data_IF_186315059860
#
_entry.id   IF_186315059860
#
_cell.length_a   1.000
_cell.length_b   1.000
_cell.length_c   1.000
_cell.angle_alpha   90.00
_cell.angle_beta   90.00
_cell.angle_gamma   90.00
#
_symmetry.space_group_name_H-M   'P 1'
#
loop_
_entity.id
_entity.type
_entity.pdbx_description
1 polymer ?
#
# COMPACT_ATOMS: atom_id res chain seq x y z
N UNK A 1 20.61 -1.91 -36.06
CA UNK A 1 20.68 -3.19 -36.22
C UNK A 1 19.25 -4.09 -37.43
N UNK A 2 19.68 -5.31 -37.20
CA UNK A 2 18.41 -6.09 -38.05
C UNK A 2 17.57 -5.57 -36.91
N UNK A 3 16.21 -4.71 -37.70
CA UNK A 3 15.03 -4.18 -36.35
C UNK A 3 14.25 -5.89 -36.10
N UNK A 4 14.31 -5.63 -34.50
CA UNK A 4 13.04 -7.01 -34.33
C UNK A 4 11.84 -7.00 -35.33
N UNK A 5 11.32 -8.63 -35.04
CA UNK A 5 9.94 -8.88 -35.59
C UNK A 5 8.98 -8.00 -35.16
N UNK A 6 7.69 -7.78 -35.95
CA UNK A 6 6.90 -6.87 -36.01
C UNK A 6 5.97 -7.41 -34.87
N UNK A 7 5.64 -8.35 -34.38
CA UNK A 7 5.33 -8.97 -32.99
C UNK A 7 5.83 -8.69 -31.72
N UNK A 8 7.06 -8.39 -31.92
CA UNK A 8 7.89 -8.17 -30.74
C UNK A 8 8.18 -6.59 -30.30
N UNK A 9 7.04 -5.87 -31.03
CA UNK A 9 7.39 -4.18 -31.44
C UNK A 9 5.91 -3.92 -30.48
N UNK A 10 5.50 -4.01 -29.72
CA UNK A 10 4.10 -3.67 -29.27
C UNK A 10 4.23 -3.38 -28.29
N UNK A 11 3.74 -1.88 -27.94
CA UNK A 11 4.18 -1.00 -26.53
C UNK A 11 3.11 -1.32 -25.99
N UNK A 12 3.08 -2.36 -24.88
CA UNK A 12 1.82 -2.69 -24.08
C UNK A 12 1.91 -1.50 -22.91
N UNK A 13 0.42 -1.50 -22.36
CA UNK A 13 -0.20 -0.48 -20.99
C UNK A 13 -1.10 -0.68 -20.31
N UNK A 14 -1.11 -0.41 -19.27
CA UNK A 14 -2.78 -1.07 -18.93
C UNK A 14 -2.62 -1.26 -17.12
N UNK A 15 -3.35 -2.11 -16.92
CA UNK A 15 -3.38 -2.60 -15.14
C UNK A 15 -3.34 -4.06 -14.96
N UNK A 16 -2.44 -4.83 -14.01
CA UNK A 16 -2.41 -5.70 -13.88
C UNK A 16 -2.63 -6.40 -12.34
N UNK A 17 -2.61 -7.23 -11.75
CA UNK A 17 -2.41 -7.53 -9.92
C UNK A 17 -1.31 -8.54 -9.95
N UNK A 18 -0.37 -8.49 -8.60
CA UNK A 18 0.75 -9.67 -8.64
C UNK A 18 -0.13 -9.94 -7.14
N UNK A 19 0.51 -11.41 -6.18
CA UNK A 19 0.01 -11.40 -4.95
C UNK A 19 1.51 -10.98 -4.71
N UNK A 20 1.52 -10.32 -3.43
CA UNK A 20 2.44 -9.61 -2.62
C UNK A 20 2.77 -10.34 -1.41
N UNK A 21 3.87 -10.52 -1.52
CA UNK A 21 4.59 -11.40 -0.41
C UNK A 21 4.81 -11.40 0.54
N UNK A 22 4.85 -11.53 1.37
CA UNK A 22 4.51 -11.10 3.37
C UNK A 22 5.71 -10.45 3.59
N UNK A 23 7.30 -10.15 2.91
CA UNK A 23 8.46 -9.39 3.63
C UNK A 23 8.17 -8.56 2.81
N UNK A 24 7.65 -8.28 1.57
CA UNK A 24 8.15 -6.95 0.49
C UNK A 24 7.05 -6.26 0.88
N UNK A 25 7.03 -4.35 0.86
CA UNK A 25 5.94 -3.41 0.86
C UNK A 25 5.48 -2.78 -0.24
N UNK A 26 4.47 -2.56 -0.22
CA UNK A 26 3.70 -2.24 -1.53
C UNK A 26 4.57 -1.77 -2.64
N UNK A 27 5.44 -0.80 -1.91
CA UNK A 27 7.02 0.31 -2.85
C UNK A 27 7.61 -0.67 -3.49
N UNK A 28 7.99 -1.92 -2.22
CA UNK A 28 9.40 -2.75 -2.17
C UNK A 28 9.05 -3.56 -3.94
N UNK A 29 7.76 -4.14 -3.94
CA UNK A 29 7.40 -4.75 -4.91
C UNK A 29 7.32 -4.23 -6.34
N UNK A 30 7.28 -2.73 -6.26
CA UNK A 30 7.05 -2.00 -7.63
C UNK A 30 8.76 -1.77 -7.85
N UNK A 31 9.74 -1.77 -7.36
CA UNK A 31 11.02 -1.78 -7.37
C UNK A 31 12.02 -2.91 -7.86
N UNK A 32 11.12 -4.14 -7.18
CA UNK A 32 11.35 -5.78 -7.70
C UNK A 32 10.62 -5.71 -9.25
N UNK A 33 9.74 -5.40 -9.42
CA UNK A 33 9.36 -5.44 -10.66
C UNK A 33 10.06 -4.49 -11.39
N UNK A 34 10.40 -3.11 -11.57
CA UNK A 34 11.19 -2.39 -11.83
C UNK A 34 12.28 -2.89 -12.59
N UNK A 35 12.95 -3.98 -11.68
CA UNK A 35 14.05 -4.56 -12.05
C UNK A 35 13.96 -5.68 -12.94
N UNK A 36 13.03 -6.76 -12.76
CA UNK A 36 12.58 -7.77 -13.76
C UNK A 36 12.46 -6.79 -15.11
N UNK A 37 11.59 -5.93 -15.22
CA UNK A 37 10.99 -4.82 -16.71
C UNK A 37 11.99 -4.44 -16.72
N UNK A 38 13.07 -4.19 -16.43
CA UNK A 38 14.58 -3.16 -17.06
C UNK A 38 15.37 -4.68 -17.64
N UNK A 39 15.38 -5.88 -17.67
CA UNK A 39 15.73 -7.05 -18.13
C UNK A 39 15.09 -7.10 -19.29
N UNK A 40 13.43 -6.82 -19.95
CA UNK A 40 12.83 -8.09 -19.87
C UNK A 40 12.54 -7.77 -21.46
N UNK A 41 12.47 -8.56 -22.19
CA UNK A 41 11.99 -8.38 -23.49
C UNK A 41 10.77 -7.92 -24.01
N UNK A 42 9.28 -8.13 -23.23
CA UNK A 42 8.25 -7.36 -23.09
C UNK A 42 8.15 -6.09 -23.17
N UNK A 43 8.93 -5.49 -22.48
CA UNK A 43 9.36 -4.36 -21.92
C UNK A 43 10.02 -3.25 -22.65
N UNK A 44 10.87 -4.09 -23.58
CA UNK A 44 12.11 -3.58 -24.25
C UNK A 44 11.38 -2.23 -25.66
N UNK A 45 10.15 -2.92 -26.05
CA UNK A 45 10.00 -1.70 -26.86
C UNK A 45 9.19 -0.53 -25.85
N UNK A 46 8.37 -0.56 -25.17
CA UNK A 46 8.22 0.41 -24.74
C UNK A 46 9.13 1.39 -23.78
N UNK A 47 10.18 0.48 -23.50
CA UNK A 47 11.70 1.37 -23.38
C UNK A 47 12.39 2.21 -24.31
N UNK A 48 12.28 1.38 -25.35
CA UNK A 48 12.81 2.43 -26.91
C UNK A 48 11.86 3.53 -27.05
N UNK A 49 10.85 3.17 -27.10
CA UNK A 49 9.57 4.39 -27.53
C UNK A 49 9.65 5.63 -26.22
N UNK A 50 9.63 5.35 -25.59
CA UNK A 50 10.06 6.44 -24.30
C UNK A 50 11.28 7.52 -24.62
N UNK A 51 12.08 6.35 -24.74
CA UNK A 51 13.86 6.68 -25.08
C UNK A 51 13.86 7.61 -26.48
N UNK A 52 12.98 7.11 -27.88
CA UNK A 52 12.45 8.39 -28.83
C UNK A 52 11.86 9.21 -28.40
N UNK A 53 10.63 9.25 -27.69
CA UNK A 53 10.22 10.82 -27.62
C UNK A 53 10.90 11.86 -26.52
N UNK A 54 11.80 11.06 -25.61
CA UNK A 54 12.91 11.67 -24.89
C UNK A 54 13.71 12.40 -25.55
N UNK A 55 14.30 11.73 -26.64
CA UNK A 55 15.13 11.84 -28.12
C UNK A 55 14.63 13.69 -28.50
N UNK A 56 12.91 13.27 -28.94
CA UNK A 56 12.56 14.30 -30.36
C UNK A 56 12.06 15.34 -29.11
N UNK A 57 11.42 15.31 -27.64
CA UNK A 57 11.74 16.79 -27.00
C UNK A 57 13.30 17.57 -26.17
N UNK A 58 14.20 16.68 -26.59
CA UNK A 58 15.27 17.40 -26.02
C UNK A 58 15.48 17.27 -24.84
N UNK A 59 15.55 16.37 -23.85
CA UNK A 59 15.37 15.65 -22.66
C UNK A 59 16.76 15.63 -22.41
N UNK A 60 17.24 15.83 -21.08
CA UNK A 60 19.25 15.85 -20.57
C UNK A 60 19.09 14.67 -20.23
N UNK A 61 20.19 14.24 -20.92
CA UNK A 61 20.52 12.81 -21.28
C UNK A 61 20.82 12.03 -19.78
N UNK A 62 21.02 12.32 -18.74
CA UNK A 62 20.68 11.93 -17.55
C UNK A 62 19.26 11.57 -17.24
N UNK A 63 18.53 12.12 -17.59
CA UNK A 63 17.02 11.55 -17.64
C UNK A 63 16.53 10.14 -18.70
N UNK A 64 17.35 10.56 -19.98
CA UNK A 64 17.43 9.00 -20.45
C UNK A 64 17.92 8.16 -20.50
N UNK A 65 19.15 8.42 -19.74
CA UNK A 65 20.23 6.90 -19.23
C UNK A 65 19.30 6.95 -18.01
N UNK A 66 18.37 7.22 -17.13
CA UNK A 66 17.99 6.51 -16.07
C UNK A 66 16.54 6.38 -16.52
N UNK A 67 16.13 6.12 -17.79
CA UNK A 67 14.82 5.96 -17.63
C UNK A 67 14.39 4.18 -17.43
N UNK A 68 13.18 4.09 -16.91
CA UNK A 68 12.76 3.02 -16.09
C UNK A 68 11.13 2.87 -16.88
N UNK A 69 10.48 1.36 -16.63
CA UNK A 69 8.99 1.41 -16.86
C UNK A 69 8.06 2.11 -15.60
N UNK A 70 7.29 2.91 -15.87
CA UNK A 70 6.89 3.72 -15.55
C UNK A 70 5.65 2.65 -14.70
N UNK A 71 5.61 2.28 -13.11
CA UNK A 71 5.12 1.77 -12.29
C UNK A 71 4.40 2.96 -11.50
N UNK A 72 3.06 2.02 -11.20
CA UNK A 72 2.13 2.69 -10.07
C UNK A 72 1.72 1.86 -9.36
N UNK A 73 0.70 1.92 -8.02
CA UNK A 73 0.49 0.54 -7.35
C UNK A 73 -1.30 1.30 -6.97
N UNK A 74 -2.21 0.31 -7.29
CA UNK A 74 -3.50 0.46 -7.14
C UNK A 74 -4.31 0.47 -5.69
N UNK A 75 -3.52 1.10 -4.90
CA UNK A 75 -3.82 1.16 -2.84
C UNK A 75 -2.92 -0.08 -2.26
N UNK A 76 -2.97 0.86 -1.46
CA UNK A 76 -1.85 -0.04 -0.38
C UNK A 76 -1.80 -1.27 0.38
N UNK A 77 -1.17 -1.96 0.75
CA UNK A 77 -1.28 -3.52 1.34
C UNK A 77 -0.14 -3.20 2.30
N UNK A 78 -0.07 -3.79 3.53
CA UNK A 78 0.53 -3.32 4.70
C UNK A 78 1.69 -4.71 4.33
N UNK A 79 2.74 -4.22 4.89
CA UNK A 79 4.23 -5.22 5.09
C UNK A 79 3.65 -6.57 5.30
N UNK A 80 3.30 -6.54 6.62
CA UNK A 80 3.09 -8.87 7.02
C UNK A 80 1.68 -8.90 6.04
N UNK A 81 1.49 -8.45 5.06
CA UNK A 81 -0.13 -9.27 4.92
C UNK A 81 0.66 -9.22 3.06
N UNK A 82 -0.75 -10.10 2.87
CA UNK A 82 -0.39 -11.36 1.71
C UNK A 82 -1.31 -10.97 0.72
N UNK A 83 -1.75 -11.53 -0.83
CA UNK A 83 -2.80 -10.89 -1.43
C UNK A 83 -2.67 -10.00 -2.76
N UNK A 84 -3.67 -9.71 -3.31
CA UNK A 84 -4.04 -8.93 -4.18
C UNK A 84 -3.46 -7.07 -4.59
N UNK A 85 -2.43 -7.54 -5.28
CA UNK A 85 -1.42 -6.18 -5.32
C UNK A 85 -1.74 -5.29 -6.50
N UNK A 86 -2.86 -4.40 -7.03
CA UNK A 86 -3.07 -4.01 -8.28
C UNK A 86 -2.25 -3.15 -8.32
N UNK A 87 -1.28 -3.16 -9.68
CA UNK A 87 -0.57 -2.68 -10.54
C UNK A 87 -0.16 -2.25 -11.83
N UNK A 88 -0.43 -0.68 -12.05
CA UNK A 88 -0.13 0.00 -13.50
C UNK A 88 1.12 0.36 -14.15
N UNK A 89 1.09 0.19 -15.55
CA UNK A 89 2.15 0.13 -16.13
C UNK A 89 1.90 1.53 -16.83
N UNK A 90 2.31 2.73 -17.38
CA UNK A 90 2.75 3.26 -18.13
C UNK A 90 1.50 4.31 -18.20
N UNK A 91 0.68 4.40 -19.36
CA UNK A 91 -0.65 5.36 -19.63
C UNK A 91 -1.80 4.88 -18.45
N UNK A 92 -1.57 2.89 -18.13
CA UNK A 92 -2.38 2.45 -17.09
C UNK A 92 -2.08 3.07 -15.58
N UNK A 93 -0.96 3.43 -15.07
CA UNK A 93 -0.90 4.37 -13.87
C UNK A 93 -2.14 5.20 -13.17
N UNK A 94 -2.64 6.01 -15.06
CA UNK A 94 -3.76 6.87 -14.79
C UNK A 94 -5.22 6.34 -14.55
N UNK A 95 -5.00 4.96 -14.57
CA UNK A 95 -6.82 4.19 -14.33
C UNK A 95 -6.14 3.38 -12.81
N UNK A 96 -5.30 3.81 -12.30
CA UNK A 96 -5.38 3.21 -10.55
C UNK A 96 -6.31 3.78 -9.64
N UNK A 97 -7.00 5.40 -9.90
CA UNK A 97 -7.92 5.44 -9.23
C UNK A 97 -9.04 4.43 -8.73
N UNK A 98 -9.77 4.16 -10.00
CA UNK A 98 -10.75 3.04 -9.78
C UNK A 98 -10.82 1.96 -9.07
N UNK A 99 -9.23 1.52 -8.54
CA UNK A 99 -9.14 0.39 -7.58
C UNK A 99 -8.76 1.23 -6.29
N UNK A 100 -8.88 2.46 -6.18
CA UNK A 100 -8.87 3.05 -5.01
C UNK A 100 -10.30 2.95 -4.28
N UNK A 101 -11.17 3.17 -5.03
CA UNK A 101 -12.97 3.10 -4.49
C UNK A 101 -13.30 1.61 -4.97
N UNK A 102 -13.19 0.73 -5.41
CA UNK A 102 -13.51 -0.72 -5.73
C UNK A 102 -13.52 -1.28 -3.96
N UNK A 103 -14.55 -2.33 -4.34
CA UNK A 103 -14.57 -3.39 -3.20
C UNK A 103 -13.30 -3.69 -3.19
N UNK A 104 -13.14 -4.48 -1.65
CA UNK A 104 -11.95 -5.21 -1.48
C UNK A 104 -12.24 -6.38 -0.45
N UNK A 105 -11.67 -7.88 -0.30
CA UNK A 105 -12.15 -8.78 0.36
C UNK A 105 -10.88 -9.59 1.37
N UNK A 106 -11.35 -9.61 2.61
CA UNK A 106 -10.03 -9.95 2.81
C UNK A 106 -10.06 -11.38 4.13
N UNK A 107 -8.96 -11.77 4.47
CA UNK A 107 -9.38 -12.97 5.19
C UNK A 107 -8.26 -12.56 6.54
N UNK A 108 -8.47 -12.80 7.77
CA UNK A 108 -6.96 -11.96 8.39
C UNK A 108 -7.26 -12.90 9.96
N UNK A 109 -6.33 -12.86 10.49
CA UNK A 109 -6.56 -13.65 12.30
C UNK A 109 -5.89 -12.33 12.97
N UNK A 110 -7.58 -11.94 14.05
CA UNK A 110 -7.46 -11.14 14.84
C UNK A 110 -6.49 -12.18 15.95
N UNK A 111 -6.10 -11.92 16.97
CA UNK A 111 -5.32 -12.71 18.48
C UNK A 111 -5.58 -11.58 19.77
N UNK A 112 -6.42 -12.06 20.77
CA UNK A 112 -6.99 -11.38 21.16
C UNK A 112 -5.74 -11.31 23.08
N UNK A 113 -6.23 -10.13 23.81
CA UNK A 113 -5.65 -9.98 25.32
C UNK A 113 -4.39 -9.34 25.06
N UNK A 114 -3.68 -8.52 24.27
CA UNK A 114 -2.93 -7.23 23.92
C UNK A 114 -3.07 -6.65 22.68
N UNK A 115 -2.66 -5.19 22.84
CA UNK A 115 -2.65 -4.18 21.63
C UNK A 115 -1.53 -4.12 21.82
N UNK A 116 -1.07 -3.65 20.38
CA UNK A 116 0.19 -2.96 20.12
C UNK A 116 0.29 -1.65 19.50
N UNK A 117 1.66 -0.76 18.95
CA UNK A 117 1.37 0.62 18.84
C UNK A 117 0.76 0.45 17.40
N UNK A 118 1.14 -0.26 16.33
CA UNK A 118 0.38 -0.70 14.77
C UNK A 118 -0.32 -1.17 14.50
N UNK A 119 -1.27 -1.66 15.74
CA UNK A 119 -2.72 -2.83 15.98
C UNK A 119 -2.16 -3.89 15.19
N UNK A 120 -0.90 -4.33 14.90
CA UNK A 120 -0.66 -5.82 14.34
C UNK A 120 0.38 -6.02 14.77
N UNK A 121 0.70 -7.53 14.38
CA UNK A 121 2.47 -8.30 15.18
C UNK A 121 3.41 -8.07 14.35
N UNK A 122 3.25 -6.99 13.98
CA UNK A 122 4.67 -6.47 14.13
C UNK A 122 5.29 -4.97 15.33
N UNK A 123 4.16 -4.71 15.62
CA UNK A 123 4.11 -3.69 16.06
C UNK A 123 4.86 -3.99 18.10
N UNK A 124 5.25 -3.05 18.73
CA UNK A 124 5.61 -3.12 19.99
C UNK A 124 4.36 -3.60 21.04
N UNK A 125 4.63 -4.15 21.85
CA UNK A 125 3.06 -4.70 22.79
C UNK A 125 2.91 -3.18 23.54
N UNK A 126 1.64 -2.50 23.62
CA UNK A 126 1.67 -1.17 24.26
C UNK A 126 0.91 -1.15 25.88
N UNK A 127 -0.08 -2.62 25.53
CA UNK A 127 -0.87 -2.78 26.74
C UNK A 127 -1.44 -4.43 26.91
N UNK A 128 -1.79 -4.82 27.58
CA UNK A 128 -2.47 -6.61 27.93
C UNK A 128 -3.64 -6.74 28.70
N UNK A 129 -4.68 -7.64 28.42
CA UNK A 129 -6.15 -8.00 28.71
C UNK A 129 -6.32 -9.11 29.48
N UNK A 130 -6.96 -9.56 30.75
CA UNK A 130 -7.68 -11.08 30.28
C UNK A 130 -8.42 -11.18 29.13
N UNK A 131 -8.12 -12.58 28.61
CA UNK A 131 -8.92 -12.85 27.76
C UNK A 131 -9.55 -13.91 27.79
N UNK A 132 -9.26 -14.99 28.80
CA UNK A 132 -10.10 -15.89 29.46
C UNK A 132 -11.74 -16.07 29.27
N UNK A 133 -11.97 -14.98 29.10
CA UNK A 133 -13.79 -14.70 29.05
C UNK A 133 -13.92 -14.30 27.74
N UNK A 134 -12.81 -14.42 26.57
CA UNK A 134 -13.64 -14.23 25.14
C UNK A 134 -13.17 -15.19 24.76
N UNK A 135 -15.17 -16.00 24.40
CA UNK A 135 -15.63 -17.24 23.55
C UNK A 135 -15.87 -16.86 22.00
N UNK A 136 -16.15 -17.92 21.06
CA UNK A 136 -16.62 -17.99 20.00
C UNK A 136 -17.83 -16.85 19.89
N UNK A 137 -18.72 -17.07 20.70
CA UNK A 137 -19.95 -16.71 21.19
C UNK A 137 -19.66 -15.56 21.37
N UNK A 138 -19.38 -15.09 21.76
CA UNK A 138 -18.88 -13.14 22.56
C UNK A 138 -18.29 -12.75 21.34
N UNK A 139 -17.28 -13.47 20.41
CA UNK A 139 -16.93 -12.83 19.18
C UNK A 139 -17.73 -12.27 17.97
N UNK A 140 -18.58 -13.67 17.44
CA UNK A 140 -19.69 -13.82 16.75
C UNK A 140 -21.23 -12.55 17.40
N UNK A 141 -21.18 -12.50 18.61
CA UNK A 141 -22.42 -11.42 19.10
C UNK A 141 -21.54 -10.03 18.58
N UNK A 142 -20.35 -9.88 18.68
CA UNK A 142 -19.99 -8.63 18.88
C UNK A 142 -19.34 -8.23 17.50
N UNK A 143 -19.31 -9.05 16.43
CA UNK A 143 -18.98 -8.84 14.97
C UNK A 143 -20.04 -8.29 14.28
N UNK A 144 -21.24 -8.38 15.38
CA UNK A 144 -22.97 -7.92 14.15
C UNK A 144 -22.66 -7.00 14.55
N UNK A 145 -22.21 -5.84 15.42
CA UNK A 145 -21.53 -4.51 15.49
C UNK A 145 -21.12 -3.70 14.21
N UNK A 146 -20.34 -4.66 13.66
CA UNK A 146 -19.18 -3.99 12.60
C UNK A 146 -19.54 -4.23 11.19
N UNK A 147 -20.96 -4.58 11.17
CA UNK A 147 -21.53 -5.10 9.23
C UNK A 147 -22.38 -3.93 9.16
N UNK A 148 -22.21 -3.74 7.89
CA UNK A 148 -23.15 -2.40 7.27
C UNK A 148 -22.34 -1.10 7.69
N UNK A 149 -22.82 0.44 7.18
CA UNK A 149 -22.43 1.68 7.35
C UNK A 149 -21.77 1.74 8.54
N UNK A 150 -20.50 2.03 8.87
CA UNK A 150 -20.22 2.33 10.36
C UNK A 150 -19.13 3.62 10.25
N UNK A 151 -18.67 3.97 11.30
CA UNK A 151 -17.57 5.38 11.66
C UNK A 151 -16.65 4.41 12.13
N UNK A 152 -15.44 3.99 11.79
CA UNK A 152 -13.85 4.02 12.24
C UNK A 152 -13.09 5.10 12.58
N UNK A 153 -12.12 4.76 13.50
CA UNK A 153 -10.99 5.37 13.15
C UNK A 153 -9.76 4.90 12.60
N UNK A 154 -8.89 5.14 11.60
CA UNK A 154 -7.74 4.54 11.10
C UNK A 154 -6.45 4.92 12.08
N UNK A 155 -6.13 4.00 12.14
CA UNK A 155 -4.65 3.51 13.10
C UNK A 155 -3.50 4.97 12.54
N UNK A 156 -3.21 5.21 13.60
CA UNK A 156 -1.74 6.01 13.78
C UNK A 156 -1.00 5.31 12.52
N UNK A 157 -0.57 4.39 13.07
CA UNK A 157 0.00 3.77 11.55
C UNK A 157 -0.01 3.46 10.56
N UNK A 158 -0.96 4.94 9.47
CA UNK A 158 -1.43 4.38 8.58
C UNK A 158 -0.85 5.30 7.61
N UNK A 159 -0.95 5.19 6.19
CA UNK A 159 -0.17 6.03 5.35
C UNK A 159 -1.22 7.40 4.79
N UNK A 160 -2.14 8.00 5.88
CA UNK A 160 -2.91 8.83 5.65
C UNK A 160 -1.89 9.77 5.94
N UNK A 161 -2.22 10.94 4.83
CA UNK A 161 -0.80 12.18 4.94
C UNK A 161 -2.13 13.39 6.27
N UNK A 162 -1.54 14.24 7.21
CA UNK A 162 -2.12 14.98 7.41
C UNK A 162 -0.48 16.37 7.87
N UNK A 163 -1.35 17.38 7.06
CA UNK A 163 -0.36 18.06 6.81
C UNK A 163 0.61 18.36 5.73
N UNK A 164 0.62 17.21 4.86
CA UNK A 164 1.28 16.52 3.70
C UNK A 164 2.57 15.97 4.42
N UNK A 165 2.78 15.50 5.78
CA UNK A 165 3.77 14.23 6.20
C UNK A 165 2.42 13.14 6.33
N UNK A 166 3.17 12.37 6.59
CA UNK A 166 2.13 10.66 6.91
C UNK A 166 1.96 10.33 8.62
N UNK A 167 1.37 10.18 8.86
CA UNK A 167 1.14 9.67 10.27
C UNK A 167 1.78 9.31 11.24
N UNK A 168 2.36 7.76 10.53
CA UNK A 168 3.60 7.20 11.06
C UNK A 168 4.85 8.15 11.49
N UNK A 169 5.18 9.39 10.94
CA UNK A 169 6.25 9.94 10.73
C UNK A 169 6.11 11.00 11.75
N UNK A 170 4.75 11.73 12.21
CA UNK A 170 4.64 12.08 13.63
C UNK A 170 4.95 11.15 15.18
N UNK A 171 4.24 10.11 14.79
CA UNK A 171 4.75 9.17 15.47
C UNK A 171 6.26 8.71 16.26
N UNK A 172 7.10 8.63 15.21
CA UNK A 172 8.60 8.25 14.97
C UNK A 172 8.90 9.74 15.43
N UNK A 173 8.81 10.84 15.10
CA UNK A 173 9.41 12.30 15.56
C UNK A 173 9.12 12.55 17.11
N UNK A 174 8.33 11.71 17.98
CA UNK A 174 7.54 11.94 19.43
C UNK A 174 6.79 13.51 19.35
N UNK A 175 5.88 13.74 18.30
CA UNK A 175 4.98 14.64 18.47
C UNK A 175 3.84 14.80 18.67
N UNK A 176 2.99 15.80 19.51
CA UNK A 176 2.05 15.43 19.11
C UNK A 176 0.90 15.37 17.96
N UNK A 177 0.50 14.29 18.00
CA UNK A 177 -0.35 13.56 16.96
C UNK A 177 -1.61 13.54 16.70
N UNK A 178 -2.17 14.54 15.45
CA UNK A 178 -3.14 15.17 15.28
C UNK A 178 -4.72 14.27 15.36
N UNK A 179 -5.56 14.60 15.98
CA UNK A 179 -6.65 13.77 16.37
C UNK A 179 -7.46 12.95 15.20
N UNK A 180 -7.27 11.80 15.31
CA UNK A 180 -7.92 11.22 13.59
C UNK A 180 -8.81 11.25 13.98
N UNK A 181 -9.98 12.43 12.39
CA UNK A 181 -11.15 12.30 12.71
C UNK A 181 -11.94 10.76 12.24
N UNK A 182 -12.87 10.57 12.65
CA UNK A 182 -13.57 8.43 12.44
C UNK A 182 -14.04 9.10 10.73
N UNK A 183 -14.27 7.81 10.07
CA UNK A 183 -14.10 7.90 8.69
C UNK A 183 -15.93 6.93 8.35
N UNK A 184 -16.66 7.37 7.11
CA UNK A 184 -17.40 6.56 7.20
C UNK A 184 -16.99 5.40 6.37
N UNK A 185 -17.09 4.14 6.77
CA UNK A 185 -16.35 2.71 5.93
C UNK A 185 -17.91 2.17 6.26
N UNK A 186 -18.02 1.13 4.59
CA UNK A 186 -19.23 0.10 4.71
C UNK A 186 -18.11 -1.40 4.25
N UNK A 187 -18.87 -2.01 5.17
CA UNK A 187 -18.83 -3.45 5.62
C UNK A 187 -20.39 -4.29 4.92
N UNK A 188 -19.77 -4.72 3.76
CA UNK A 188 -20.78 -5.66 3.20
C UNK A 188 -20.90 -6.84 3.11
N UNK A 189 -20.18 -7.61 3.81
CA UNK A 189 -19.84 -9.07 4.67
C UNK A 189 -18.75 -9.45 5.77
N UNK A 190 -18.57 -9.92 6.54
CA UNK A 190 -18.25 -10.18 7.94
C UNK A 190 -18.38 -11.56 8.61
N UNK A 191 -17.54 -11.92 8.60
CA UNK A 191 -17.92 -13.76 9.09
C UNK A 191 -16.49 -14.09 9.68
N UNK A 192 -16.75 -15.02 11.12
CA UNK A 192 -16.05 -15.62 11.59
C UNK A 192 -16.05 -16.82 10.90
N UNK A 193 -15.04 -17.48 10.74
CA UNK A 193 -14.49 -18.53 9.59
C UNK A 193 -14.30 -19.38 10.20
N UNK A 194 -13.57 -19.34 11.44
CA UNK A 194 -12.79 -20.16 12.22
C UNK A 194 -12.15 -19.48 13.70
N UNK A 195 -12.80 -20.55 14.49
CA UNK A 195 -12.41 -19.97 15.68
C UNK A 195 -11.08 -20.80 16.06
N UNK A 196 -9.94 -20.55 16.65
CA UNK A 196 -8.58 -20.96 17.17
C UNK A 196 -8.74 -21.17 18.81
N UNK A 197 -8.78 -21.92 18.89
CA UNK A 197 -8.73 -22.16 20.64
C UNK A 197 -7.50 -21.47 21.41
N UNK A 198 -7.14 -21.29 22.67
CA UNK A 198 -6.09 -20.97 23.29
C UNK A 198 -5.22 -22.29 23.33
N UNK A 199 -3.97 -22.25 22.91
CA UNK A 199 -3.01 -22.78 22.19
C UNK A 199 -2.84 -24.17 21.14
N UNK A 200 -4.33 -24.15 20.28
CA UNK A 200 -4.48 -24.45 18.93
C UNK A 200 -3.47 -24.13 17.94
N UNK A 201 -2.80 -23.38 18.06
CA UNK A 201 -2.16 -22.25 16.79
C UNK A 201 -0.63 -22.28 16.95
N UNK A 202 -0.22 -20.98 16.12
CA UNK A 202 1.06 -20.52 16.24
C UNK A 202 1.19 -18.95 16.41
N UNK A 203 0.18 -18.10 16.66
CA UNK A 203 0.20 -16.69 16.77
C UNK A 203 0.52 -16.42 17.85
N UNK A 204 1.62 -15.89 18.27
CA UNK A 204 2.00 -15.35 19.58
C UNK A 204 1.90 -13.77 19.26
N UNK A 205 1.56 -13.12 20.68
CA UNK A 205 1.99 -11.33 20.70
C UNK A 205 3.23 -11.36 20.15
N UNK A 206 3.75 -10.05 19.82
CA UNK A 206 5.23 -9.76 19.56
C UNK A 206 6.31 -9.58 21.24
N UNK A 207 7.29 -9.73 20.99
CA UNK A 207 8.51 -10.21 21.78
C UNK A 207 8.92 -8.80 22.21
N UNK A 208 8.81 -7.64 21.57
CA UNK A 208 9.25 -6.00 21.87
C UNK A 208 7.87 -5.71 22.63
N UNK A 209 8.04 -5.38 24.16
CA UNK A 209 7.56 -4.59 24.87
C UNK A 209 7.48 -2.85 24.63
N UNK A 210 6.65 -1.97 24.54
CA UNK A 210 7.21 -0.65 24.89
C UNK A 210 7.61 0.26 26.10
N UNK A 211 8.54 0.89 25.75
CA UNK A 211 9.39 1.64 26.99
C UNK A 211 7.83 2.63 28.16
N UNK A 212 8.45 1.89 29.68
CA UNK A 212 7.75 2.10 30.38
C UNK A 212 6.99 3.91 30.50
N UNK A 213 8.01 5.06 29.49
CA UNK A 213 7.69 6.49 29.57
C UNK A 213 7.33 6.62 28.44
N UNK A 214 7.18 5.47 27.21
CA UNK A 214 6.20 5.64 26.33
C UNK A 214 4.93 5.05 26.10
N UNK A 215 4.77 4.06 26.80
CA UNK A 215 3.49 3.34 27.39
C UNK A 215 2.40 4.31 27.85
N UNK A 216 3.02 5.19 28.84
CA UNK A 216 1.99 6.01 29.19
C UNK A 216 1.26 7.39 28.13
N UNK A 217 1.82 7.34 27.31
CA UNK A 217 1.79 8.11 26.27
C UNK A 217 0.76 7.69 25.01
N UNK A 218 1.12 6.39 24.84
CA UNK A 218 0.47 5.80 23.73
C UNK A 218 -0.96 5.13 24.38
N UNK A 219 -0.90 4.47 26.44
CA UNK A 219 -2.10 4.12 25.74
C UNK A 219 -3.36 5.23 26.03
N UNK A 220 -2.80 6.57 26.39
CA UNK A 220 -3.70 7.63 26.39
C UNK A 220 -4.36 7.99 24.99
N UNK A 221 -3.54 7.52 23.88
CA UNK A 221 -3.68 7.81 22.53
C UNK A 221 -4.45 6.72 21.96
N UNK A 222 -4.26 5.35 21.97
CA UNK A 222 -5.10 3.59 21.72
C UNK A 222 -6.22 4.02 22.09
N UNK A 223 -6.93 4.94 22.97
CA UNK A 223 -7.80 4.92 23.86
C UNK A 223 -7.87 3.32 24.92
N UNK A 224 -6.68 3.16 25.71
CA UNK A 224 -7.27 2.39 26.50
C UNK A 224 -6.94 2.54 27.97
N UNK A 225 -8.46 3.37 28.05
CA UNK A 225 -9.13 3.65 29.60
C UNK A 225 -9.58 2.21 30.30
N UNK A 226 -9.58 2.48 31.60
CA UNK A 226 -9.93 1.54 32.85
C UNK A 226 -11.77 1.67 32.33
N UNK A 227 -12.37 2.98 31.92
CA UNK A 227 -13.12 3.88 31.79
C UNK A 227 -13.84 3.20 30.60
N UNK A 228 -13.29 3.30 29.52
CA UNK A 228 -13.55 3.20 27.83
C UNK A 228 -14.67 1.82 27.87
N UNK A 229 -14.09 0.93 28.33
CA UNK A 229 -15.30 -0.39 28.28
C UNK A 229 -16.64 0.00 29.24
N UNK A 230 -17.06 0.84 29.30
CA UNK A 230 -18.24 1.43 29.77
C UNK A 230 -18.64 2.18 28.97
N UNK A 231 -18.15 3.39 28.09
CA UNK A 231 -18.85 4.56 27.25
C UNK A 231 -19.52 3.31 25.81
N UNK A 232 -18.89 2.55 25.33
CA UNK A 232 -19.98 1.73 24.65
C UNK A 232 -21.20 1.11 24.74
N UNK A 233 -21.31 0.94 25.66
CA UNK A 233 -22.57 0.20 26.12
C UNK A 233 -23.73 1.37 26.33
N UNK A 234 -23.44 2.36 26.86
CA UNK A 234 -24.28 3.76 27.03
C UNK A 234 -24.58 4.40 25.61
N UNK A 235 -23.81 4.20 24.99
CA UNK A 235 -24.47 4.65 23.59
C UNK A 235 -25.12 3.93 22.59
N UNK A 236 -24.96 2.74 22.44
CA UNK A 236 -26.32 1.83 22.36
C UNK A 236 -27.51 1.65 22.64
N UNK A 237 -27.81 2.20 24.48
CA UNK A 237 -28.38 1.96 24.81
C UNK A 237 -29.65 3.42 24.33
N UNK A 238 -28.83 4.34 24.24
CA UNK A 238 -29.42 5.71 23.97
C UNK A 238 -30.15 5.74 22.52
N UNK A 239 -30.22 5.03 21.36
CA UNK A 239 -30.42 4.74 20.31
C UNK A 239 -31.68 4.14 20.34
N UNK A 240 -32.25 3.05 21.01
CA UNK A 240 -32.96 1.77 21.34
C UNK A 240 -34.46 2.43 21.89
N UNK A 241 -34.50 3.65 22.01
CA UNK A 241 -35.91 4.75 22.56
C UNK A 241 -36.46 5.77 21.96
N UNK A 242 -36.69 5.69 20.69
CA UNK A 242 -38.18 6.50 20.54
C UNK A 242 -39.59 5.97 20.03
N UNK A 243 -40.52 6.48 20.38
CA UNK A 243 -41.63 5.90 20.05
C UNK A 243 -42.49 5.54 18.89
N UNK A 244 -42.68 4.71 18.54
CA UNK A 244 -44.11 4.56 17.88
C UNK A 244 -45.20 5.33 18.19
N UNK A 245 -46.73 6.27 16.95
CA UNK A 245 -47.29 6.39 17.09
C UNK A 245 -48.35 6.38 15.70
N UNK A 246 -49.48 5.68 16.12
CA UNK A 246 -50.42 5.56 14.69
C UNK A 246 -51.08 6.80 14.43
N UNK A 247 -51.76 6.92 13.26
CA UNK A 247 -52.56 7.70 12.82
C UNK A 247 -54.20 8.33 12.71
N UNK A 248 -54.44 9.44 13.23
CA UNK A 248 -55.52 9.46 13.23
C UNK A 248 -55.51 11.25 13.45
N UNK A 249 -56.50 12.21 13.52
CA UNK A 249 -57.63 12.15 12.24
C UNK A 249 -58.27 13.53 12.47
N UNK A 250 -58.70 14.36 11.39
CA UNK A 250 -59.57 15.25 11.01
C UNK A 250 -59.17 16.60 11.24
N UNK A 251 -58.73 17.78 10.93
CA UNK A 251 -59.49 18.37 10.19
C UNK A 251 -59.33 20.40 11.14
N UNK A 252 -59.78 21.46 9.77
CA UNK A 252 -60.31 22.79 10.38
C UNK A 252 -59.06 23.93 10.60
N UNK A 253 -58.77 24.81 9.16
CA UNK A 253 -58.32 26.04 9.31
C UNK A 253 -57.45 26.62 10.18
N UNK A 254 -56.11 27.28 9.86
CA UNK A 254 -56.58 28.24 8.52
C UNK A 254 -55.58 29.84 8.60
N UNK A 255 -55.73 30.66 7.21
CA UNK A 255 -54.92 31.39 7.14
C UNK A 255 -53.49 31.60 7.30
N UNK A 256 -52.77 32.47 5.87
CA UNK A 256 -51.32 32.58 6.11
C UNK A 256 -50.29 33.08 4.85
N UNK A 257 -50.79 33.44 4.05
CA UNK A 257 -50.71 34.15 2.73
C UNK A 257 -49.44 33.47 1.75
N UNK A 258 -48.54 34.02 0.73
CA UNK A 258 -48.13 32.90 -0.54
C UNK A 258 -47.16 34.03 -0.98
N UNK A 259 -46.40 34.13 -2.16
CA UNK A 259 -45.22 32.70 -2.33
C UNK A 259 -43.86 33.23 -3.09
N UNK A 260 -43.08 32.59 -3.90
CA UNK A 260 -42.40 32.52 -5.03
C UNK A 260 -41.85 31.34 -5.35
N UNK A 261 -41.42 31.37 -6.63
CA UNK A 261 -41.12 30.06 -7.43
C UNK A 261 -39.19 29.60 -7.63
N UNK A 262 -39.41 28.23 -8.02
CA UNK A 262 -38.20 27.95 -8.09
C UNK A 262 -37.25 28.58 -9.61
N UNK A 263 -35.85 28.11 -9.15
CA UNK A 263 -35.00 28.04 -10.34
C UNK A 263 -34.16 26.93 -10.48
N UNK A 264 -34.17 25.97 -11.00
CA UNK A 264 -32.96 25.60 -12.36
C UNK A 264 -31.61 25.75 -12.40
N UNK A 265 -30.92 25.23 -12.60
CA UNK A 265 -29.54 25.72 -12.22
C UNK A 265 -28.80 25.56 -13.60
N UNK A 266 -27.71 26.09 -13.41
CA UNK A 266 -26.59 25.96 -14.82
C UNK A 266 -25.12 25.17 -14.16
N UNK A 267 -24.26 24.48 -14.40
CA UNK A 267 -22.52 24.23 -14.29
C UNK A 267 -22.24 25.03 -15.63
N UNK A 268 -20.75 25.45 -15.71
CA UNK A 268 -19.53 24.66 -15.16
C UNK A 268 -19.31 25.54 -14.36
N UNK A 269 -17.67 25.00 -13.17
CA UNK A 269 -16.48 25.11 -12.86
C UNK A 269 -15.32 24.78 -13.53
N UNK A 270 -14.80 25.49 -14.32
CA UNK A 270 -13.55 25.30 -14.85
C UNK A 270 -11.94 25.51 -14.29
N UNK A 271 -10.98 24.84 -14.80
CA UNK A 271 -10.09 24.64 -14.36
C UNK A 271 -9.28 24.44 -12.72
N UNK A 272 -8.18 24.06 -12.20
CA UNK A 272 -7.25 23.96 -13.14
C UNK A 272 -5.98 23.08 -12.58
N UNK A 273 -5.05 22.04 -13.03
CA UNK A 273 -4.63 21.52 -13.34
C UNK A 273 -3.04 21.45 -12.85
N UNK A 274 -1.71 20.84 -12.82
CA UNK A 274 -0.46 20.95 -12.92
C UNK A 274 0.03 22.03 -11.68
N UNK A 275 1.35 21.84 -10.72
CA UNK A 275 2.20 21.24 -11.67
C UNK A 275 2.88 19.77 -10.61
N UNK A 276 3.06 19.10 -10.61
CA UNK A 276 4.51 18.03 -10.31
C UNK A 276 5.67 19.02 -9.97
N UNK A 277 6.00 18.86 -9.11
CA UNK A 277 7.13 19.33 -8.64
C UNK A 277 8.35 18.38 -7.82
N UNK A 278 9.69 18.66 -8.19
CA UNK A 278 10.49 17.66 -7.66
C UNK A 278 11.18 17.79 -6.25
N UNK A 279 10.68 16.71 -5.48
CA UNK A 279 11.40 16.16 -4.40
C UNK A 279 13.31 15.77 -4.99
N UNK A 280 13.91 16.64 -4.48
CA UNK A 280 15.81 16.24 -4.28
C UNK A 280 16.24 15.46 -3.75
N UNK A 281 16.75 14.68 -3.42
CA UNK A 281 17.60 13.74 -2.77
C UNK A 281 18.47 14.53 -2.40
N UNK A 282 18.77 14.87 -0.60
CA UNK A 282 19.85 15.27 0.04
C UNK A 282 20.86 14.11 0.16
N UNK A 283 22.35 13.97 0.23
CA UNK A 283 22.88 13.24 0.29
C UNK A 283 23.46 13.26 1.86
N UNK A 284 23.15 12.27 2.53
CA UNK A 284 24.23 12.38 3.74
C UNK A 284 24.79 11.02 4.01
N UNK A 285 25.85 11.11 3.62
CA UNK A 285 26.73 9.76 4.02
C UNK A 285 27.43 9.44 5.02
N UNK A 286 27.01 8.30 5.87
CA UNK A 286 27.45 7.55 7.32
C UNK A 286 28.46 6.63 6.69
N UNK A 287 29.66 6.57 7.44
CA UNK A 287 30.67 5.99 7.47
C UNK A 287 31.00 4.39 7.24
N UNK A 288 31.95 3.61 6.56
CA UNK A 288 32.36 2.68 6.06
C UNK A 288 33.04 2.10 7.13
N UNK A 289 32.19 0.77 7.63
CA UNK A 289 32.95 0.06 8.41
C UNK A 289 33.72 -0.97 7.70
N UNK A 290 34.94 -0.86 8.11
CA UNK A 290 35.66 -2.21 7.83
C UNK A 290 35.73 -3.62 8.72
N UNK A 291 35.58 -4.59 8.02
CA UNK A 291 35.89 -5.89 8.03
C UNK A 291 36.76 -6.36 7.87
N UNK A 292 38.03 -7.15 7.93
CA UNK A 292 39.07 -7.62 7.45
C UNK A 292 38.65 -9.15 6.74
N UNK A 293 38.47 -9.05 5.73
CA UNK A 293 38.53 -10.64 5.12
C UNK A 293 39.74 -11.73 4.80
N UNK A 294 40.60 -12.05 5.73
CA UNK A 294 41.83 -12.67 5.47
C UNK A 294 41.49 -13.92 4.46
N UNK A 295 42.41 -14.52 3.61
CA UNK A 295 41.92 -15.17 2.75
C UNK A 295 42.92 -16.54 2.96
N UNK A 296 41.71 -18.25 2.13
CA UNK A 296 43.05 -18.89 1.83
C UNK A 296 42.53 -20.31 0.94
N UNK A 297 42.97 -20.57 0.08
CA UNK A 297 42.65 -21.54 -1.00
C UNK A 297 43.99 -21.89 -1.57
N UNK A 298 43.92 -23.33 -2.28
CA UNK A 298 42.98 -24.16 -2.86
C UNK A 298 43.42 -25.94 -2.14
N UNK A 299 43.14 -27.39 -2.82
CA UNK A 299 42.64 -27.87 -3.99
C UNK A 299 41.88 -28.76 -3.62
N UNK A 300 41.33 -29.75 -4.42
CA UNK A 300 40.42 -30.82 -4.11
C UNK A 300 40.69 -32.08 -5.03
N UNK A 301 40.25 -33.25 -4.46
CA UNK A 301 40.69 -34.75 -5.08
C UNK A 301 39.37 -35.75 -5.04
N UNK A 302 39.25 -36.53 -5.87
CA UNK A 302 37.75 -37.38 -6.35
C UNK A 302 38.18 -38.29 -6.66
N UNK A 303 37.13 -39.68 -6.96
CA UNK A 303 36.76 -40.61 -5.99
C UNK A 303 36.98 -42.45 -6.52
N UNK A 304 35.70 -43.30 -5.92
CA UNK A 304 35.51 -44.71 -6.03
C UNK A 304 36.82 -45.64 -5.91
N UNK A 305 36.15 -46.89 -5.49
CA UNK A 305 34.65 -47.34 -5.93
C UNK A 305 34.25 -48.95 -4.69
N UNK A 306 33.23 -49.43 -5.14
CA UNK A 306 32.36 -50.34 -4.43
C UNK A 306 32.96 -51.72 -4.05
N UNK A 307 32.49 -53.27 -3.53
CA UNK A 307 31.50 -53.72 -3.95
C UNK A 307 30.37 -53.95 -2.84
N UNK A 308 29.67 -55.31 -2.94
CA UNK A 308 28.36 -55.62 -2.18
C UNK A 308 28.47 -57.04 -1.47
N UNK A 309 27.31 -57.42 -0.85
CA UNK A 309 26.36 -58.63 -0.56
C UNK A 309 26.08 -58.93 0.75
N UNK A 310 25.36 -59.56 1.21
CA UNK A 310 24.17 -60.18 1.06
C UNK A 310 22.98 -60.11 2.13
N UNK A 311 21.65 -61.03 1.81
CA UNK A 311 20.16 -61.27 2.16
C UNK A 311 20.61 -62.48 3.69
N UNK A 312 19.65 -62.92 4.42
CA UNK A 312 18.36 -62.95 4.27
C UNK A 312 17.38 -62.41 5.89
N UNK A 313 16.01 -62.53 6.06
CA UNK A 313 15.93 -62.43 7.24
C UNK A 313 14.78 -63.60 7.75
N UNK A 314 14.41 -63.55 9.25
CA UNK A 314 13.92 -64.76 9.48
C UNK A 314 12.89 -64.22 10.52
N UNK A 315 12.14 -64.65 11.40
CA UNK A 315 10.90 -64.36 12.29
C UNK A 315 10.05 -65.52 13.21
N UNK A 316 10.28 -64.83 14.09
CA UNK A 316 9.55 -65.39 15.52
C UNK A 316 9.63 -64.47 17.14
N UNK A 317 9.01 -64.50 18.08
CA UNK A 317 9.51 -64.29 19.43
C UNK A 317 8.78 -63.15 20.35
N UNK A 318 8.46 -63.81 21.32
CA UNK A 318 7.58 -62.78 22.73
C UNK A 318 8.97 -62.47 23.25
N UNK A 319 8.44 -61.48 24.76
CA UNK A 319 8.06 -61.14 25.34
C UNK A 319 8.04 -59.28 25.84
N UNK A 320 7.23 -59.41 26.47
CA UNK A 320 6.83 -58.09 26.93
C UNK A 320 7.71 -57.83 28.69
N UNK A 321 8.20 -56.28 28.54
CA UNK A 321 8.70 -55.70 29.88
C UNK A 321 8.16 -54.28 29.40
N UNK A 322 7.71 -53.62 30.45
CA UNK A 322 7.29 -52.28 30.46
C UNK A 322 8.19 -50.86 30.65
N UNK A 323 7.54 -49.87 29.93
CA UNK A 323 8.93 -48.96 30.38
C UNK A 323 8.07 -47.77 29.66
N UNK A 324 7.06 -46.91 30.15
CA UNK A 324 6.80 -45.04 30.21
C UNK A 324 7.52 -44.53 29.32
N UNK A 325 7.80 -44.40 28.06
CA UNK A 325 8.45 -42.97 28.02
C UNK A 325 8.06 -41.45 28.90
N UNK A 326 9.04 -41.15 29.81
CA UNK A 326 8.58 -39.79 30.46
C UNK A 326 8.04 -38.24 29.47
N UNK A 327 6.88 -38.10 29.75
CA UNK A 327 6.30 -37.16 28.71
C UNK A 327 6.66 -35.86 29.34
N UNK A 328 7.58 -35.51 28.46
CA UNK A 328 8.21 -34.09 29.19
C UNK A 328 7.34 -32.53 29.03
N UNK A 329 6.31 -32.70 29.81
CA UNK A 329 5.58 -31.55 29.77
C UNK A 329 5.83 -30.12 30.39
N UNK A 330 6.54 -29.70 29.50
CA UNK A 330 6.95 -28.46 29.72
C UNK A 330 5.35 -27.23 29.89
N UNK A 331 5.16 -26.53 30.47
CA UNK A 331 3.93 -25.93 30.55
C UNK A 331 4.17 -24.84 29.41
N UNK A 332 3.59 -25.39 28.58
CA UNK A 332 2.92 -24.36 27.01
C UNK A 332 2.13 -23.42 28.23
N UNK A 333 2.73 -22.11 27.81
CA UNK A 333 1.88 -20.85 28.17
C UNK A 333 0.55 -21.07 27.16
N UNK A 334 -0.55 -21.06 27.97
CA UNK A 334 -1.72 -21.29 26.52
C UNK A 334 -1.41 -19.51 25.73
N UNK A 335 -1.63 -19.85 24.55
CA UNK A 335 -1.70 -18.79 23.72
C UNK A 335 -3.04 -18.29 23.84
N UNK A 336 -3.04 -16.79 23.63
CA UNK A 336 -4.45 -16.25 24.01
C UNK A 336 -5.38 -16.67 22.88
N UNK A 337 -6.74 -16.92 22.39
CA UNK A 337 -7.79 -17.18 21.47
C UNK A 337 -7.41 -16.36 20.47
N UNK A 338 -7.50 -16.50 19.34
CA UNK A 338 -7.29 -16.32 17.78
C UNK A 338 -8.49 -16.77 16.89
N UNK A 339 -9.23 -15.60 16.36
CA UNK A 339 -9.98 -16.06 15.22
C UNK A 339 -9.84 -15.52 13.45
N UNK A 340 -10.38 -16.30 12.61
CA UNK A 340 -9.96 -15.97 11.12
C UNK A 340 -11.51 -15.49 11.30
N UNK A 341 -11.19 -14.27 10.28
CA UNK A 341 -12.57 -13.41 10.16
C UNK A 341 -12.54 -13.49 8.13
N UNK A 342 -13.29 -13.67 7.88
CA UNK A 342 -13.37 -12.77 6.26
C UNK A 342 -14.37 -11.69 5.96
N UNK A 343 -14.04 -10.82 5.19
CA UNK A 343 -14.79 -9.76 5.10
C UNK A 343 -14.75 -9.40 3.59
N UNK A 344 -15.84 -8.61 3.21
CA UNK A 344 -15.95 -7.65 1.79
C UNK A 344 -16.41 -6.24 2.69
N UNK A 345 -15.05 -4.69 2.15
CA UNK A 345 -15.20 -3.95 2.85
C UNK A 345 -14.99 -2.94 1.44
N UNK A 346 -16.03 -1.83 1.65
CA UNK A 346 -15.68 -0.80 0.45
C UNK A 346 -14.51 -0.11 0.75
N UNK A 347 -13.49 1.02 -0.04
CA UNK A 347 -12.91 2.38 0.30
C UNK A 347 -11.91 2.76 1.10
N UNK A 348 -11.22 2.47 2.22
CA UNK A 348 -10.52 3.13 3.09
C UNK A 348 -10.73 2.59 4.38
N UNK A 349 -10.98 1.24 4.28
CA UNK A 349 -11.86 0.49 5.82
C UNK A 349 -9.87 0.02 5.67
N UNK A 350 -9.39 -0.15 7.38
CA UNK A 350 -8.72 -0.48 8.31
C UNK A 350 -9.01 -1.77 8.70
N UNK A 351 -8.23 -2.95 8.24
CA UNK A 351 -8.72 -4.49 9.06
C UNK A 351 -7.79 -4.45 10.51
N UNK A 352 -6.64 -3.46 10.67
CA UNK A 352 -6.19 -3.40 11.69
C UNK A 352 -6.83 -2.88 12.94
N UNK A 353 -7.49 -1.55 12.43
CA UNK A 353 -8.60 -1.08 13.20
C UNK A 353 -9.92 -2.05 13.18
N UNK A 354 -10.12 -2.80 12.86
CA UNK A 354 -11.14 -3.59 13.30
C UNK A 354 -10.81 -4.79 14.32
N UNK A 355 -9.32 -5.00 14.11
CA UNK A 355 -8.78 -6.15 15.08
C UNK A 355 -9.07 -5.47 16.20
N UNK A 356 -8.36 -4.09 16.43
CA UNK A 356 -8.76 -3.71 17.64
C UNK A 356 -9.66 -3.08 18.71
N UNK A 357 -10.42 -2.85 17.89
CA UNK A 357 -12.13 -2.19 17.88
C UNK A 357 -12.66 -3.80 18.34
N UNK A 358 -13.01 -4.74 17.93
CA UNK A 358 -13.41 -5.79 18.58
C UNK A 358 -13.19 -6.60 19.12
N UNK A 359 -11.41 -6.47 19.26
CA UNK A 359 -10.85 -6.61 21.15
C UNK A 359 -11.50 -6.08 21.98
N UNK A 360 -11.21 -4.73 22.06
CA UNK A 360 -12.70 -3.50 23.04
C UNK A 360 -13.67 -4.19 23.26
N UNK A 361 -14.50 -4.29 21.79
CA UNK A 361 -15.95 -4.91 22.29
C UNK A 361 -15.80 -5.78 22.66
N UNK A 362 -14.75 -6.93 23.07
CA UNK A 362 -14.98 -8.14 23.80
C UNK A 362 -14.21 -8.14 25.32
N UNK A 363 -14.27 -6.92 25.78
CA UNK A 363 -13.91 -6.40 26.79
C UNK A 363 -12.08 -6.69 26.81
N UNK A 364 -11.79 -6.83 26.33
CA UNK A 364 -10.24 -7.21 25.95
C UNK A 364 -9.64 -6.24 24.97
N UNK A 365 -8.41 -6.67 24.66
CA UNK A 365 -7.54 -6.31 23.60
C UNK A 365 -7.31 -7.01 22.32
N UNK A 366 -7.10 -6.49 20.98
CA UNK A 366 -7.11 -7.63 19.64
C UNK A 366 -5.83 -6.97 18.93
N UNK A 367 -5.11 -7.12 18.30
CA UNK A 367 -3.89 -7.38 16.90
C UNK A 367 -4.50 -7.98 15.98
N UNK A 368 -4.09 -7.63 14.58
CA UNK A 368 -3.97 -8.28 13.58
C UNK A 368 -2.98 -9.03 13.68
N UNK A 369 -2.74 -10.52 13.81
CA UNK A 369 -1.80 -11.47 13.58
C UNK A 369 -1.46 -11.86 11.91
N UNK A 370 -2.44 -12.12 11.12
CA UNK A 370 -2.65 -12.36 9.75
C UNK A 370 -3.44 -11.38 8.89
N UNK A 371 -2.87 -11.05 7.43
CA UNK A 371 -4.08 -10.22 6.47
C UNK A 371 -3.80 -10.90 5.36
N UNK A 372 -4.45 -11.38 4.35
CA UNK A 372 -4.74 -11.63 2.84
C UNK A 372 -5.45 -10.60 2.63
N UNK A 373 -5.33 -10.03 0.99
CA UNK A 373 -6.07 -9.63 0.82
C UNK A 373 -6.52 -10.42 -0.60
N UNK A 374 -7.48 -11.20 -0.28
CA UNK A 374 -8.35 -12.13 -1.25
C UNK A 374 -8.65 -11.94 -3.01
N UNK A 375 -9.05 -10.59 -3.01
CA UNK A 375 -9.84 -9.74 -3.74
C UNK A 375 -9.53 -8.41 -3.90
N UNK A 376 -9.55 -7.89 -5.09
CA UNK A 376 -9.77 -5.68 -5.11
C UNK A 376 -9.96 -5.81 -6.06
N UNK A 377 -11.73 -5.45 -6.31
CA UNK A 377 -12.21 -5.54 -7.80
C UNK A 377 -12.42 -6.04 -8.38
N UNK A 378 -11.96 -6.46 -9.60
CA UNK A 378 -12.32 -7.77 -10.71
C UNK A 378 -11.29 -8.45 -10.49
N UNK A 379 -10.14 -8.21 -9.57
CA UNK A 379 -8.88 -9.06 -9.02
C UNK A 379 -8.76 -9.92 -8.48
N UNK A 380 -8.51 -11.72 -8.36
CA UNK A 380 -8.92 -11.74 -7.60
C UNK A 380 -7.32 -13.35 -7.42
N UNK A 381 -7.07 -14.06 -5.99
CA UNK A 381 -6.27 -14.87 -5.97
C UNK A 381 -6.42 -16.09 -6.96
N UNK A 382 -5.46 -16.69 -6.99
CA UNK A 382 -5.32 -18.17 -8.35
C UNK A 382 -6.30 -17.61 -9.52
N UNK A 383 -6.77 -16.25 -9.75
CA UNK A 383 -7.50 -16.30 -10.92
C UNK A 383 -6.66 -15.59 -12.48
N UNK A 384 -6.69 -14.05 -11.95
CA UNK A 384 -6.08 -13.05 -12.86
C UNK A 384 -5.57 -11.94 -12.28
N UNK A 385 -4.35 -13.00 -11.22
CA UNK A 385 -3.40 -12.38 -10.64
C UNK A 385 -2.17 -13.16 -10.47
N UNK A 386 -0.63 -12.59 -10.55
CA UNK A 386 0.37 -12.97 -11.12
C UNK A 386 0.68 -13.14 -9.80
N UNK A 387 1.43 -15.06 -9.23
CA UNK A 387 1.43 -15.32 -8.32
C UNK A 387 3.11 -15.25 -7.97
N UNK A 388 3.78 -14.85 -6.88
CA UNK A 388 5.12 -13.97 -6.58
C UNK A 388 6.59 -15.04 -7.16
N UNK A 389 5.96 -16.14 -6.94
CA UNK A 389 7.19 -17.26 -7.41
C UNK A 389 6.98 -17.63 -8.89
N UNK A 390 6.42 -16.98 -9.59
CA UNK A 390 6.03 -16.62 -11.11
C UNK A 390 7.14 -15.61 -11.88
N UNK A 391 7.30 -14.42 -11.11
CA UNK A 391 8.52 -13.82 -10.75
C UNK A 391 9.77 -14.23 -10.61
N UNK A 392 9.50 -15.17 -9.78
CA UNK A 392 10.77 -15.60 -9.14
C UNK A 392 11.01 -16.67 -9.96
N UNK A 393 10.59 -17.25 -10.99
CA UNK A 393 10.92 -18.91 -12.00
C UNK A 393 11.29 -18.00 -12.71
N UNK A 394 11.57 -16.42 -13.46
CA UNK A 394 12.05 -15.64 -14.29
C UNK A 394 10.90 -15.62 -15.66
N UNK A 395 11.82 -14.69 -16.45
CA UNK A 395 11.11 -14.14 -17.56
C UNK A 395 9.96 -14.91 -18.41
N UNK A 396 10.59 -16.00 -18.66
CA UNK A 396 9.93 -16.81 -19.50
C UNK A 396 8.77 -17.92 -18.65
N UNK A 397 8.27 -17.46 -17.92
CA UNK A 397 7.29 -17.73 -16.90
C UNK A 397 6.43 -16.75 -16.66
N UNK A 398 6.88 -15.39 -16.49
CA UNK A 398 5.86 -14.15 -15.96
C UNK A 398 5.40 -13.54 -17.24
N UNK A 399 6.76 -13.33 -18.29
CA UNK A 399 6.31 -12.40 -19.51
C UNK A 399 4.89 -12.95 -20.52
N UNK A 400 4.71 -14.26 -20.39
CA UNK A 400 3.49 -14.54 -21.01
C UNK A 400 2.10 -13.87 -20.30
N UNK A 401 2.17 -14.15 -19.29
CA UNK A 401 1.42 -13.81 -18.42
C UNK A 401 1.09 -12.24 -18.15
N UNK A 402 1.97 -11.37 -18.17
CA UNK A 402 1.90 -10.19 -17.95
C UNK A 402 1.50 -9.47 -19.32
N UNK A 403 2.04 -10.19 -20.08
CA UNK A 403 1.46 -9.82 -21.58
C UNK A 403 -0.46 -10.20 -22.11
N UNK A 404 -0.78 -11.35 -21.31
CA UNK A 404 -2.32 -11.47 -21.67
C UNK A 404 -3.17 -10.65 -20.76
N UNK A 405 -2.92 -9.99 -19.64
CA UNK A 405 -3.05 -9.57 -18.71
C UNK A 405 -3.06 -7.70 -18.82
N UNK A 406 -2.00 -7.15 -19.88
CA UNK A 406 -1.74 -5.83 -20.04
C UNK A 406 -2.64 -5.85 -21.55
N UNK A 407 -2.73 -7.07 -22.70
CA UNK A 407 -3.42 -6.76 -23.96
C UNK A 407 -4.94 -7.08 -23.79
N UNK A 408 -5.57 -8.08 -22.37
CA UNK A 408 -7.14 -8.07 -22.16
C UNK A 408 -7.11 -7.07 -21.64
N UNK A 409 -6.78 -5.90 -20.47
CA UNK A 409 -6.43 -4.66 -20.25
C UNK A 409 -6.92 -3.57 -21.05
N UNK A 410 -5.91 -3.56 -22.12
CA UNK A 410 -6.19 -2.28 -23.75
C UNK A 410 -6.96 -2.92 -24.16
N UNK A 411 -7.54 -4.01 -24.53
CA UNK A 411 -9.07 -4.40 -25.20
C UNK A 411 -10.22 -4.24 -24.66
N UNK A 412 -10.40 -4.45 -23.28
CA UNK A 412 -11.18 -3.87 -22.80
C UNK A 412 -11.82 -2.74 -22.32
N UNK A 413 -10.45 -1.61 -21.99
CA UNK A 413 -10.51 -0.38 -22.40
C UNK A 413 -10.29 1.00 -23.55
N UNK A 414 -10.35 -0.36 -24.48
CA UNK A 414 -10.40 0.02 -26.00
C UNK A 414 -9.62 1.00 -26.28
N UNK A 415 -7.79 0.53 -26.15
CA UNK A 415 -6.74 1.01 -26.39
C UNK A 415 -5.85 0.35 -27.14
N UNK A 416 -5.90 1.48 -28.40
CA UNK A 416 -4.75 1.36 -30.06
C UNK A 416 -3.59 0.60 -28.85
N UNK A 417 -3.10 -0.27 -29.52
CA UNK A 417 -1.72 -0.59 -29.59
C UNK A 417 -0.74 -0.26 -30.47
N UNK A 418 -0.25 0.76 -29.67
CA UNK A 418 0.71 1.12 -30.44
C UNK A 418 2.61 0.58 -30.70
N UNK A 419 2.95 0.18 -32.17
CA UNK A 419 3.58 -0.48 -32.49
C UNK A 419 5.01 0.48 -32.54
N UNK A 420 5.95 -0.23 -32.25
CA UNK A 420 7.78 0.49 -32.45
C UNK A 420 7.73 1.04 -33.40
N UNK A 421 7.67 1.96 -33.71
CA UNK A 421 8.18 2.24 -35.30
C UNK A 421 9.64 1.89 -35.47
N UNK A 422 10.26 1.25 -36.67
CA UNK A 422 11.78 0.94 -36.94
C UNK A 422 12.84 1.93 -37.10
N UNK A 423 13.66 1.51 -36.95
CA UNK A 423 15.08 2.24 -36.53
C UNK A 423 15.32 3.25 -38.03
N UNK A 424 14.89 2.77 -38.84
CA UNK A 424 14.86 3.87 -40.45
C UNK A 424 13.90 4.96 -40.69
N UNK A 425 12.88 4.75 -40.07
CA UNK A 425 11.67 5.68 -40.11
C UNK A 425 12.47 6.94 -38.63
N UNK A 426 12.70 6.00 -37.87
CA UNK A 426 12.85 6.98 -36.43
C UNK A 426 13.91 7.41 -36.34
N UNK A 427 15.28 7.15 -37.98
CA UNK A 427 16.15 8.31 -38.03
C UNK A 427 15.69 9.54 -39.01
N UNK A 428 14.82 8.91 -39.69
CA UNK A 428 14.26 10.21 -40.75
C UNK A 428 13.76 11.11 -39.60
N UNK A 429 12.76 10.46 -39.23
CA UNK A 429 11.59 11.48 -38.08
C UNK A 429 12.80 12.12 -37.31
N UNK A 430 14.13 11.39 -36.85
CA UNK A 430 14.74 12.42 -35.85
C UNK A 430 15.61 13.21 -36.57
N UNK A 431 15.62 12.99 -37.70
CA UNK A 431 16.66 14.15 -38.62
C UNK A 431 15.59 15.12 -39.09
N UNK A 432 14.38 15.01 -39.37
CA UNK A 432 12.91 15.79 -39.81
C UNK A 432 13.29 16.88 -38.46
N UNK A 433 13.26 16.57 -37.54
CA UNK A 433 12.85 17.22 -36.10
C UNK A 433 13.90 17.52 -35.11
N UNK A 434 15.33 17.20 -35.94
CA UNK A 434 16.44 18.41 -35.51
C UNK A 434 16.64 19.48 -36.71
N UNK A 435 16.17 19.03 -38.13
CA UNK A 435 16.26 20.31 -38.81
C UNK A 435 15.03 21.78 -38.56
N UNK A 436 13.87 20.61 -38.20
CA UNK A 436 13.02 22.06 -38.00
C UNK A 436 12.90 22.83 -36.73
N UNK A 437 13.81 22.23 -35.82
CA UNK A 437 14.09 22.91 -34.63
C UNK A 437 15.38 24.26 -34.89
N UNK A 438 16.17 23.11 -35.92
CA UNK A 438 17.21 24.68 -36.56
C UNK A 438 16.43 25.64 -37.34
N UNK A 439 15.29 25.50 -37.91
CA UNK A 439 14.54 26.69 -38.78
C UNK A 439 13.91 27.44 -37.59
N UNK A 440 12.79 26.44 -36.63
CA UNK A 440 12.67 27.72 -35.19
C UNK A 440 13.57 28.41 -34.75
N UNK A 441 15.06 28.05 -34.67
CA UNK A 441 15.89 28.71 -33.79
C UNK A 441 16.38 30.23 -35.12
N UNK A 442 16.56 29.36 -35.99
CA UNK A 442 16.75 30.55 -37.09
C UNK A 442 15.51 31.49 -37.30
N UNK A 443 14.55 31.04 -37.32
CA UNK A 443 13.01 32.66 -37.62
C UNK A 443 13.20 32.89 -36.39
N UNK A 444 13.92 32.97 -34.84
CA UNK A 444 13.99 33.33 -33.68
C UNK A 444 14.56 34.17 -33.74
N UNK A 445 15.65 34.20 -34.00
CA UNK A 445 17.03 35.03 -34.38
C UNK A 445 17.04 36.07 -34.98
N UNK A 446 16.01 35.96 -36.04
CA UNK A 446 15.85 36.50 -37.66
C UNK A 446 14.76 38.18 -37.10
N UNK A 447 13.62 37.19 -36.09
CA UNK A 447 12.82 37.82 -35.19
C UNK A 447 13.14 39.10 -34.62
N UNK A 448 14.32 37.95 -33.44
CA UNK A 448 15.38 38.92 -32.60
C UNK A 448 16.04 40.31 -32.97
N UNK A 449 16.39 39.82 -34.63
CA UNK A 449 17.40 41.30 -35.08
C UNK A 449 16.64 42.65 -34.85
N UNK A 450 15.52 42.48 -35.25
CA UNK A 450 15.10 43.96 -35.18
C UNK A 450 14.37 44.84 -34.67
N UNK A 451 15.53 44.54 -32.73
CA UNK A 451 15.06 45.51 -31.98
C UNK A 451 16.67 46.35 -31.39
N UNK A 452 17.16 47.35 -31.97
CA UNK A 452 18.03 48.23 -31.39
C UNK A 452 17.16 49.63 -31.20
N UNK A 453 16.30 49.51 -30.04
CA UNK A 453 15.67 50.23 -29.07
C UNK A 453 16.83 50.74 -28.29
N UNK A 454 17.04 52.16 -28.32
CA UNK A 454 18.08 52.97 -27.31
C UNK A 454 17.65 52.82 -26.29
N UNK A 455 17.73 52.41 -25.05
CA UNK A 455 17.05 52.70 -23.32
C UNK A 455 17.80 53.37 -23.19
N UNK A 456 17.55 55.04 -23.23
CA UNK A 456 17.62 55.88 -22.67
C UNK A 456 16.65 55.87 -21.17
N UNK A 457 17.63 55.66 -19.86
CA UNK A 457 17.56 55.50 -18.89
C UNK A 457 18.23 56.58 -18.63
N UNK A 458 17.25 57.30 -18.64
CA UNK A 458 17.24 58.97 -17.85
C UNK A 458 16.60 58.09 -16.60
N UNK A 459 17.77 57.89 -15.61
CA UNK A 459 17.26 57.56 -13.72
C UNK A 459 16.61 58.69 -12.93
N UNK A 460 15.54 58.18 -12.29
CA UNK A 460 15.48 58.64 -10.87
C UNK A 460 15.51 57.70 -9.89
N UNK A 461 15.82 58.57 -8.73
CA UNK A 461 17.15 58.43 -7.85
C UNK A 461 15.94 57.62 -6.08
N UNK A 462 16.90 56.74 -6.15
CA UNK A 462 15.70 55.78 -5.33
C UNK A 462 16.82 54.63 -4.31
N UNK A 463 18.55 55.48 -4.02
CA UNK A 463 18.51 54.02 -3.20
C UNK A 463 18.65 54.86 -1.51
N UNK A 464 17.56 53.94 -1.02
CA UNK A 464 17.86 53.59 0.90
C UNK A 464 18.88 52.81 0.77
N UNK A 465 20.05 52.92 1.31
CA UNK A 465 21.06 52.21 1.75
C UNK A 465 21.14 52.56 3.25
N UNK A 466 22.09 51.70 4.14
CA UNK A 466 22.13 51.72 5.50
C UNK A 466 20.88 50.88 6.08
N UNK A 467 20.90 50.30 7.90
CA UNK A 467 22.56 49.75 7.98
C UNK A 467 22.24 48.66 9.10
N UNK A 468 23.48 47.72 9.14
CA UNK A 468 23.24 46.71 10.86
C UNK A 468 23.98 47.48 11.61
N UNK A 469 24.00 47.78 12.74
CA UNK A 469 25.05 48.07 13.86
C UNK A 469 24.18 48.58 15.58
N UNK A 470 24.88 48.62 16.31
CA UNK A 470 24.28 47.86 17.20
C UNK A 470 24.17 49.65 18.54
N UNK A 471 23.87 48.94 19.44
CA UNK A 471 23.76 50.16 20.81
C UNK A 471 22.86 51.72 20.87
N UNK A 472 22.49 51.81 21.55
CA UNK A 472 22.32 50.96 22.88
C UNK A 472 22.43 52.25 24.05
N UNK A 473 21.56 52.03 25.09
CA UNK A 473 21.18 52.45 26.77
C UNK A 473 20.85 53.66 26.78
N UNK A 474 19.65 54.28 27.72
CA UNK A 474 19.21 55.20 28.45
C UNK A 474 19.05 56.35 27.87
N UNK A 475 18.37 57.30 27.83
CA UNK A 475 17.53 57.58 29.61
C UNK A 475 16.04 57.03 29.57
#
# INVERSE_FOLDING_TARGET
MASPPKESRKVLEGVFAVNKPQWSSSAGVLRDLQSHFASSSLFAPWLESQRRAMILSNSKPKHINNLKVKLGHGGTLDPMATGVLIVGVGKGTKQLGKFLECTKSYECVVLFGAATDSYDAVGKVVSKAAYEHVTRELVEEKLAQFRGSILQKPSIFSALKVDGKKMYEYAREGKNIPEVAARPVEVLELELVEWLEPGSHEYSWPKEEMDSTEMQGAEKLLGIRKEDAKIHADTAAKRGRKRSRTPEGDSVEGAGEQPKKPRTGSEPAMSGALPSEDAAAEDQRAPEFEQGIETTTTAPAEPTPTPTEDRPAETAGQESTTGDPPTSTTPVKPQPPAARLRMTVTSGFYVRSLCHDLGLACNSLGIMSSLIRSRQGDHELGNNVLEWSELEAGPATWEPKIQTFLQDFMDKEGWEVEELEDDEAWQERKKESIENRKDEDRNRSYRGGGGKGKWHGKGNGGRNHYSKKMNGSRD
#
